data_IF_567431691606
#
_entry.id   IF_567431691606
#
_cell.length_a   1.000
_cell.length_b   1.000
_cell.length_c   1.000
_cell.angle_alpha   90.00
_cell.angle_beta   90.00
_cell.angle_gamma   90.00
#
_symmetry.space_group_name_H-M   'P 1'
#
loop_
_entity.id
_entity.type
_entity.pdbx_description
1 polymer ?
#
# COMPACT_ATOMS: atom_id res chain seq x y z
N UNK A 1 -16.47 -18.36 -6.15
CA UNK A 1 -14.99 -17.89 -6.14
C UNK A 1 -14.79 -16.76 -7.40
N UNK A 2 -13.96 -15.67 -6.69
CA UNK A 2 -13.62 -14.81 -7.44
C UNK A 2 -11.72 -14.70 -7.81
N UNK A 3 -11.70 -14.00 -8.92
CA UNK A 3 -10.06 -14.26 -9.56
C UNK A 3 -8.82 -13.24 -8.35
N UNK A 4 -9.71 -12.94 -7.28
CA UNK A 4 -8.84 -12.30 -6.28
C UNK A 4 -8.63 -12.99 -5.06
N UNK A 5 -9.41 -13.78 -4.80
CA UNK A 5 -9.90 -14.54 -3.77
C UNK A 5 -10.40 -16.02 -4.11
N UNK A 6 -9.70 -17.01 -4.30
CA UNK A 6 -10.16 -18.31 -4.18
C UNK A 6 -9.71 -19.22 -3.66
N UNK A 7 -10.05 -20.87 -3.44
CA UNK A 7 -9.02 -21.66 -2.59
C UNK A 7 -9.42 -22.58 -3.52
N UNK A 8 -7.88 -23.83 -3.07
CA UNK A 8 -7.72 -24.85 -4.29
C UNK A 8 -7.29 -25.98 -2.48
N UNK A 9 -6.78 -27.35 -3.23
CA UNK A 9 -6.34 -28.22 -2.47
C UNK A 9 -4.77 -28.29 -2.94
N UNK A 10 -3.75 -28.73 -2.56
CA UNK A 10 -2.55 -28.71 -2.90
C UNK A 10 -3.10 -30.69 -3.23
N UNK A 11 -2.27 -30.99 -4.67
CA UNK A 11 -2.13 -31.97 -4.86
C UNK A 11 -0.73 -32.94 -4.21
N UNK A 12 -0.72 -33.14 -2.84
CA UNK A 12 -0.29 -33.85 -2.20
C UNK A 12 -0.58 -35.01 -0.94
N UNK A 13 0.51 -35.89 -0.93
CA UNK A 13 -0.27 -36.56 0.15
C UNK A 13 -0.69 -36.77 1.26
N UNK A 14 -0.70 -35.07 2.23
CA UNK A 14 -0.93 -34.90 3.24
C UNK A 14 -2.36 -34.44 3.11
N UNK A 15 -2.77 -33.92 2.29
CA UNK A 15 -3.84 -33.04 2.13
C UNK A 15 -4.88 -34.30 1.64
N UNK A 16 -4.64 -35.47 1.10
CA UNK A 16 -5.20 -36.54 0.38
C UNK A 16 -6.01 -37.30 1.60
N UNK A 17 -4.72 -37.18 2.52
CA UNK A 17 -4.65 -37.81 4.04
C UNK A 17 -6.07 -37.76 4.85
N UNK A 18 -6.09 -36.25 4.81
CA UNK A 18 -6.76 -35.64 5.48
C UNK A 18 -8.17 -35.97 5.19
N UNK A 19 -8.58 -35.46 3.84
CA UNK A 19 -9.55 -35.55 2.91
C UNK A 19 -10.57 -36.56 3.52
N UNK A 20 -9.44 -37.66 3.59
CA UNK A 20 -9.97 -39.39 3.48
C UNK A 20 -10.19 -39.88 4.71
N UNK A 21 -9.67 -39.36 6.06
CA UNK A 21 -9.77 -39.34 7.40
C UNK A 21 -11.57 -38.36 7.63
N UNK A 22 -11.95 -37.15 7.25
CA UNK A 22 -12.37 -36.64 7.32
C UNK A 22 -14.13 -37.16 6.77
N UNK A 23 -13.83 -37.21 5.45
CA UNK A 23 -14.75 -38.20 4.98
C UNK A 23 -14.99 -39.31 5.36
N UNK A 24 -14.48 -40.31 6.16
CA UNK A 24 -14.37 -41.45 6.81
C UNK A 24 -15.44 -41.22 7.92
N UNK A 25 -15.03 -40.29 8.63
CA UNK A 25 -15.59 -39.94 10.10
C UNK A 25 -16.79 -39.35 9.91
N UNK A 26 -16.89 -38.27 9.26
CA UNK A 26 -18.35 -37.69 8.97
C UNK A 26 -19.41 -38.07 8.50
N UNK A 27 -19.22 -39.16 7.90
CA UNK A 27 -20.31 -39.93 7.46
C UNK A 27 -20.30 -41.21 6.90
N UNK A 28 -20.11 -41.91 7.97
CA UNK A 28 -19.63 -43.61 8.27
C UNK A 28 -21.18 -43.72 8.79
N UNK A 29 -21.88 -44.27 8.15
CA UNK A 29 -23.56 -45.01 8.47
C UNK A 29 -23.53 -45.27 9.95
N UNK A 30 -22.80 -46.25 10.55
CA UNK A 30 -22.50 -47.10 11.68
C UNK A 30 -22.07 -46.09 12.96
N UNK A 31 -22.14 -44.78 12.92
CA UNK A 31 -21.67 -43.88 13.70
C UNK A 31 -22.20 -42.19 13.25
N UNK A 32 -24.00 -41.93 13.54
CA UNK A 32 -24.34 -41.21 13.12
C UNK A 32 -23.71 -39.89 13.89
N UNK A 33 -23.68 -38.72 12.79
CA UNK A 33 -23.19 -37.34 13.62
C UNK A 33 -24.43 -36.36 15.21
N UNK A 34 -23.98 -35.87 16.20
CA UNK A 34 -25.08 -35.67 16.74
C UNK A 34 -25.22 -34.32 16.71
N UNK A 35 -26.30 -33.73 16.96
CA UNK A 35 -27.10 -32.21 17.02
C UNK A 35 -26.44 -31.64 17.67
N UNK A 36 -26.03 -30.16 17.21
CA UNK A 36 -25.51 -29.15 17.92
C UNK A 36 -25.90 -29.15 19.36
N UNK A 37 -25.19 -29.19 20.84
CA UNK A 37 -25.82 -29.05 21.67
C UNK A 37 -26.22 -27.67 22.51
N UNK A 38 -25.06 -26.58 21.45
CA UNK A 38 -25.21 -25.37 22.23
C UNK A 38 -25.31 -24.45 20.86
N UNK A 39 -26.51 -23.47 21.31
CA UNK A 39 -26.36 -22.04 19.89
C UNK A 39 -25.84 -22.27 19.42
N UNK A 40 -25.47 -22.08 18.09
CA UNK A 40 -24.64 -21.91 17.14
C UNK A 40 -24.24 -20.72 16.87
N UNK A 41 -23.07 -20.28 16.80
CA UNK A 41 -22.10 -19.01 17.05
C UNK A 41 -21.38 -18.92 15.85
N UNK A 42 -21.22 -17.80 14.97
CA UNK A 42 -19.86 -17.55 13.95
C UNK A 42 -19.26 -17.95 14.90
N UNK A 43 -17.83 -18.36 13.75
CA UNK A 43 -16.57 -19.12 14.17
C UNK A 43 -16.58 -20.34 14.79
N UNK A 44 -17.58 -20.78 14.85
CA UNK A 44 -17.78 -22.21 15.44
C UNK A 44 -17.36 -23.13 14.28
N UNK A 45 -16.90 -24.22 14.17
CA UNK A 45 -16.71 -25.45 13.70
C UNK A 45 -17.49 -26.88 13.92
N UNK A 46 -18.32 -26.85 12.36
CA UNK A 46 -19.52 -28.25 12.75
C UNK A 46 -19.37 -28.68 11.62
N UNK A 47 -19.67 -29.74 11.57
CA UNK A 47 -20.36 -30.68 10.28
C UNK A 47 -21.82 -29.48 9.52
N UNK A 48 -21.74 -29.84 8.30
CA UNK A 48 -22.32 -29.16 7.42
C UNK A 48 -22.87 -29.50 6.32
N UNK A 49 -24.07 -30.34 6.43
CA UNK A 49 -24.29 -31.40 4.54
C UNK A 49 -24.29 -30.32 3.20
N UNK A 50 -23.52 -31.20 2.66
CA UNK A 50 -23.56 -30.72 1.23
C UNK A 50 -23.87 -31.42 0.06
N UNK A 51 -24.72 -31.23 -0.63
CA UNK A 51 -24.95 -31.94 -2.00
C UNK A 51 -23.98 -31.80 -3.52
N UNK A 52 -23.44 -32.92 -3.45
CA UNK A 52 -22.42 -33.17 -4.31
C UNK A 52 -23.14 -34.64 -5.17
N UNK A 53 -23.80 -35.13 -5.87
CA UNK A 53 -24.54 -36.07 -6.11
C UNK A 53 -25.46 -36.56 -5.41
N UNK A 54 -24.56 -37.34 -4.05
CA UNK A 54 -25.04 -37.98 -2.72
C UNK A 54 -24.91 -36.21 -1.82
N UNK A 55 -26.02 -36.72 -0.72
CA UNK A 55 -26.05 -35.33 -0.05
C UNK A 55 -24.85 -36.19 1.15
N UNK A 56 -23.95 -35.60 1.67
CA UNK A 56 -23.17 -35.89 2.46
C UNK A 56 -22.67 -34.41 3.25
N UNK A 57 -22.19 -35.28 4.81
CA UNK A 57 -21.26 -34.15 5.32
C UNK A 57 -20.41 -33.82 5.29
N UNK A 58 -19.64 -32.63 5.71
CA UNK A 58 -17.94 -31.93 5.51
C UNK A 58 -17.62 -31.34 6.45
N UNK A 59 -16.88 -30.74 6.62
CA UNK A 59 -16.06 -29.69 7.83
C UNK A 59 -16.44 -28.19 7.30
N UNK A 60 -17.36 -27.59 8.15
CA UNK A 60 -17.50 -26.21 7.77
C UNK A 60 -17.27 -25.26 9.03
N UNK A 61 -17.17 -24.11 8.81
CA UNK A 61 -16.98 -23.23 10.04
C UNK A 61 -17.99 -22.04 9.62
N UNK A 62 -19.23 -22.10 10.88
CA UNK A 62 -20.23 -20.63 10.51
C UNK A 62 -19.77 -19.41 10.58
N UNK A 63 -19.98 -18.82 9.59
CA UNK A 63 -19.50 -17.29 9.02
C UNK A 63 -20.71 -16.19 9.69
N UNK A 64 -21.43 -16.79 9.64
CA UNK A 64 -22.58 -15.52 9.68
C UNK A 64 -24.21 -16.37 10.05
N UNK A 65 -25.09 -16.22 10.91
CA UNK A 65 -26.07 -16.40 11.16
C UNK A 65 -27.40 -15.22 10.54
N UNK A 66 -28.49 -15.55 10.19
CA UNK A 66 -29.72 -14.98 9.52
C UNK A 66 -31.06 -16.01 10.31
N UNK A 67 -32.05 -15.22 10.79
CA UNK A 67 -33.49 -15.62 11.28
C UNK A 67 -33.99 -14.70 10.92
N UNK A 68 -35.56 -15.94 10.65
CA UNK A 68 -36.35 -14.96 9.85
C UNK A 68 -37.92 -15.69 10.32
N UNK A 69 -38.73 -14.75 10.65
CA UNK A 69 -39.89 -15.35 11.02
C UNK A 69 -40.91 -15.48 9.89
N UNK A 70 -41.46 -16.56 9.58
CA UNK A 70 -42.05 -17.31 8.60
C UNK A 70 -43.56 -17.75 9.48
N UNK A 71 -44.71 -18.02 8.47
CA UNK A 71 -45.94 -18.79 9.20
C UNK A 71 -45.57 -20.43 9.07
N UNK A 72 -45.29 -20.94 10.22
CA UNK A 72 -45.59 -21.83 9.93
C UNK A 72 -46.92 -22.82 9.82
N UNK A 73 -46.79 -23.95 10.06
CA UNK A 73 -48.06 -24.87 9.07
C UNK A 73 -49.46 -24.72 9.46
N UNK A 74 -49.59 -24.36 11.21
CA UNK A 74 -50.54 -23.96 12.31
C UNK A 74 -50.80 -22.49 11.77
N UNK A 75 -50.64 -22.10 11.10
CA UNK A 75 -50.26 -20.54 11.12
C UNK A 75 -49.56 -19.53 12.41
N UNK A 76 -48.62 -20.25 13.13
CA UNK A 76 -48.54 -19.36 14.27
C UNK A 76 -46.86 -19.34 13.96
N UNK A 77 -46.31 -18.03 13.58
CA UNK A 77 -44.70 -17.65 13.37
C UNK A 77 -43.99 -18.76 14.03
N UNK A 78 -42.80 -18.98 12.91
CA UNK A 78 -41.67 -20.33 13.64
C UNK A 78 -40.96 -19.30 12.97
N UNK A 79 -39.49 -19.04 13.81
CA UNK A 79 -38.81 -18.77 13.72
C UNK A 79 -37.70 -19.99 12.78
N UNK A 80 -37.38 -19.63 11.37
CA UNK A 80 -36.13 -20.23 10.85
C UNK A 80 -34.64 -19.69 11.01
N UNK A 81 -34.10 -20.50 11.63
CA UNK A 81 -32.38 -19.75 11.63
C UNK A 81 -31.31 -20.47 10.64
N UNK A 82 -30.38 -19.94 9.74
CA UNK A 82 -29.84 -20.44 8.62
C UNK A 82 -28.79 -19.72 9.55
N UNK A 83 -27.52 -20.87 8.70
CA UNK A 83 -26.37 -20.41 9.10
C UNK A 83 -24.95 -20.30 7.72
N UNK A 84 -24.64 -19.52 7.20
CA UNK A 84 -24.10 -19.15 6.26
C UNK A 84 -22.49 -19.86 6.79
N UNK A 85 -22.38 -21.05 5.83
CA UNK A 85 -21.15 -22.03 6.37
C UNK A 85 -20.53 -21.85 5.19
N UNK A 86 -19.04 -22.02 5.91
CA UNK A 86 -17.56 -21.69 5.15
C UNK A 86 -16.92 -23.26 5.05
N UNK A 87 -16.66 -24.22 3.97
CA UNK A 87 -16.58 -25.58 4.24
C UNK A 87 -15.48 -25.32 3.90
N UNK A 88 -14.26 -25.81 5.16
CA UNK A 88 -13.29 -24.89 5.01
C UNK A 88 -11.61 -25.83 4.48
N UNK A 89 -12.28 -27.13 3.69
CA UNK A 89 -11.76 -28.07 2.96
C UNK A 89 -11.79 -27.60 1.70
N UNK A 90 -12.89 -27.09 1.26
CA UNK A 90 -13.22 -26.96 -0.57
C UNK A 90 -13.08 -25.61 -1.00
N UNK A 91 -13.55 -24.12 0.21
CA UNK A 91 -13.70 -23.11 0.00
C UNK A 91 -14.85 -22.34 -0.11
N UNK A 92 -15.91 -23.30 -0.74
CA UNK A 92 -17.37 -22.85 -0.91
C UNK A 92 -17.63 -22.13 0.74
N UNK A 93 -19.02 -21.48 0.02
CA UNK A 93 -20.21 -21.41 1.27
C UNK A 93 -21.16 -21.25 0.82
N UNK A 94 -22.14 -21.97 1.81
CA UNK A 94 -23.30 -22.13 1.73
C UNK A 94 -24.61 -21.54 2.80
N UNK A 95 -25.44 -21.55 2.31
CA UNK A 95 -26.42 -21.49 3.40
C UNK A 95 -27.18 -22.82 3.95
N UNK A 96 -27.11 -22.85 5.25
CA UNK A 96 -27.47 -24.33 5.53
C UNK A 96 -28.36 -24.14 6.60
N UNK A 97 -29.85 -24.71 6.90
CA UNK A 97 -30.84 -24.61 8.26
C UNK A 97 -29.73 -25.48 9.71
N UNK A 98 -29.86 -24.16 10.43
CA UNK A 98 -28.93 -24.68 11.54
C UNK A 98 -29.46 -26.00 12.65
N UNK A 99 -30.71 -26.43 12.04
CA UNK A 99 -31.40 -28.03 12.54
C UNK A 99 -30.45 -29.05 11.64
N UNK A 100 -29.70 -29.04 10.44
CA UNK A 100 -28.68 -29.87 9.86
C UNK A 100 -27.84 -29.66 9.94
N UNK A 101 -26.99 -28.52 11.04
CA UNK A 101 -25.77 -28.44 11.40
C UNK A 101 -25.50 -29.42 12.13
N UNK A 102 -24.16 -30.21 12.66
CA UNK A 102 -23.90 -31.33 13.29
C UNK A 102 -22.50 -30.92 14.77
N UNK A 103 -22.43 -31.77 15.51
CA UNK A 103 -21.46 -31.18 16.08
C UNK A 103 -19.59 -31.94 14.78
N UNK A 104 -19.10 -31.50 15.04
CA UNK A 104 -17.78 -31.86 14.40
C UNK A 104 -16.84 -32.66 15.34
N UNK A 105 -16.69 -33.95 15.16
CA UNK A 105 -15.73 -34.90 16.01
C UNK A 105 -14.53 -34.60 16.30
N UNK A 106 -14.24 -34.85 17.37
CA UNK A 106 -12.77 -33.97 17.93
C UNK A 106 -11.09 -34.42 16.85
N UNK A 107 -11.47 -35.97 16.25
CA UNK A 107 -10.30 -36.13 15.78
C UNK A 107 -10.45 -35.51 14.29
N UNK A 108 -11.73 -35.02 13.84
CA UNK A 108 -11.91 -33.88 12.51
C UNK A 108 -11.43 -32.41 12.72
N UNK A 109 -11.67 -32.27 14.33
CA UNK A 109 -11.36 -30.66 14.58
C UNK A 109 -10.03 -30.53 14.51
N UNK A 110 -9.03 -31.65 14.91
CA UNK A 110 -7.71 -31.45 15.05
C UNK A 110 -6.84 -31.37 14.01
N UNK A 111 -7.45 -31.59 12.45
CA UNK A 111 -7.00 -31.83 11.55
C UNK A 111 -7.20 -30.19 10.11
N UNK A 112 -5.64 -30.10 9.93
CA UNK A 112 -5.56 -29.00 9.12
C UNK A 112 -6.48 -28.90 7.93
N UNK A 113 -7.06 -27.44 7.81
CA UNK A 113 -7.78 -27.22 7.07
C UNK A 113 -7.43 -27.29 5.39
N UNK A 114 -8.13 -28.56 4.04
CA UNK A 114 -7.50 -28.92 3.11
C UNK A 114 -7.66 -27.54 1.95
N UNK A 115 -8.88 -26.77 2.42
CA UNK A 115 -8.39 -25.80 1.42
C UNK A 115 -7.38 -24.37 2.36
N UNK A 116 -6.21 -24.32 0.87
CA UNK A 116 -5.80 -22.72 1.21
C UNK A 116 -6.28 -21.80 0.18
N UNK A 117 -6.47 -20.61 0.99
CA UNK A 117 -6.75 -19.34 -0.07
C UNK A 117 -5.20 -18.85 -0.68
N UNK A 118 -6.22 -18.56 -1.69
CA UNK A 118 -4.88 -17.85 -2.63
C UNK A 118 -5.90 -16.93 -4.03
N UNK A 119 -4.38 -15.86 -4.08
CA UNK A 119 -4.99 -14.73 -4.80
C UNK A 119 -3.73 -14.81 -6.03
N UNK A 120 -4.11 -14.63 -7.56
CA UNK A 120 -3.22 -14.51 -8.07
C UNK A 120 -2.77 -13.12 -8.22
N UNK A 121 -0.96 -13.34 -8.53
CA UNK A 121 0.31 -12.83 -7.94
C UNK A 121 -0.20 -11.38 -9.00
N UNK A 122 -0.16 -10.11 -8.86
CA UNK A 122 0.30 -8.74 -9.65
C UNK A 122 -1.59 -8.51 -9.98
N UNK A 123 -2.29 -8.99 -10.40
CA UNK A 123 -3.46 -8.84 -11.23
C UNK A 123 -4.30 -8.40 -10.29
N UNK A 124 -5.37 -7.51 -11.06
CA UNK A 124 -6.48 -6.32 -10.11
C UNK A 124 -7.78 -6.57 -11.17
N UNK A 125 -9.15 -6.31 -10.53
CA UNK A 125 -9.90 -5.74 -11.20
C UNK A 125 -9.69 -4.62 -12.65
N UNK A 126 -10.51 -4.83 -13.61
CA UNK A 126 -9.93 -3.51 -14.79
C UNK A 126 -11.00 -2.11 -14.12
N UNK A 127 -10.48 -1.50 -14.13
CA UNK A 127 -10.96 0.18 -13.16
C UNK A 127 -11.95 0.26 -14.54
N UNK A 128 -11.69 0.11 -15.88
CA UNK A 128 -13.00 0.85 -16.80
C UNK A 128 -13.66 0.16 -16.60
N UNK A 129 -13.76 -1.02 -15.73
CA UNK A 129 -15.10 -1.61 -16.13
C UNK A 129 -15.49 -2.04 -14.93
N UNK A 130 -14.90 -1.86 -13.77
CA UNK A 130 -14.74 -2.37 -12.75
C UNK A 130 -14.60 -1.33 -11.38
N UNK A 131 -14.98 -0.12 -11.76
CA UNK A 131 -14.64 1.04 -10.64
C UNK A 131 -15.32 1.41 -9.42
N UNK A 132 -15.64 0.37 -8.85
CA UNK A 132 -16.17 -0.69 -7.43
C UNK A 132 -14.23 -0.50 -6.78
N UNK A 133 -13.34 -1.55 -8.31
CA UNK A 133 -12.34 -2.26 -7.53
C UNK A 133 -12.63 -3.36 -7.03
N UNK A 134 -13.86 -3.69 -7.70
CA UNK A 134 -14.51 -5.73 -7.53
C UNK A 134 -14.41 -6.17 -9.03
N UNK A 135 -14.01 -7.42 -9.35
CA UNK A 135 -14.06 -8.27 -9.75
C UNK A 135 -14.98 -8.45 -10.48
N UNK A 136 -15.22 -7.69 -12.12
CA UNK A 136 -16.51 -8.09 -13.12
C UNK A 136 -17.00 -9.73 -12.97
N UNK A 137 -18.26 -9.47 -13.15
CA UNK A 137 -18.76 -11.11 -13.58
C UNK A 137 -17.68 -11.77 -14.59
N UNK A 138 -17.63 -11.22 -15.84
CA UNK A 138 -17.28 -11.45 -17.10
C UNK A 138 -16.02 -11.88 -16.50
N UNK A 139 -14.78 -11.10 -15.74
CA UNK A 139 -13.85 -11.82 -15.57
C UNK A 139 -13.60 -13.30 -14.30
N UNK A 140 -14.51 -13.06 -13.42
CA UNK A 140 -14.67 -13.69 -12.70
C UNK A 140 -15.60 -15.35 -13.59
N UNK A 141 -16.00 -15.20 -13.94
CA UNK A 141 -16.90 -16.00 -15.05
C UNK A 141 -15.90 -16.85 -16.26
N UNK A 142 -14.78 -15.90 -16.40
CA UNK A 142 -13.44 -16.60 -17.23
C UNK A 142 -12.30 -17.23 -16.65
N UNK A 143 -12.32 -16.78 -15.45
CA UNK A 143 -11.32 -17.78 -14.87
C UNK A 143 -11.98 -18.24 -14.09
N UNK A 144 -13.11 -18.47 -13.56
CA UNK A 144 -13.91 -20.39 -13.45
C UNK A 144 -13.67 -20.92 -14.57
N UNK A 145 -13.74 -20.63 -15.76
CA UNK A 145 -14.07 -21.16 -16.93
C UNK A 145 -12.58 -22.16 -16.93
N UNK A 146 -11.17 -21.08 -16.89
CA UNK A 146 -9.98 -21.93 -16.67
C UNK A 146 -9.76 -22.60 -15.44
N UNK A 147 -10.28 -22.46 -14.80
CA UNK A 147 -9.73 -23.41 -13.04
C UNK A 147 -10.89 -24.22 -12.86
N UNK A 148 -12.30 -24.26 -12.82
CA UNK A 148 -13.02 -25.29 -12.67
C UNK A 148 -12.76 -26.81 -12.94
N UNK A 149 -12.61 -27.45 -11.57
CA UNK A 149 -12.34 -29.19 -12.37
C UNK A 149 -10.74 -29.45 -13.34
N UNK A 150 -10.01 -28.61 -12.56
CA UNK A 150 -8.92 -28.63 -13.32
C UNK A 150 -7.64 -28.73 -12.54
N UNK A 151 -6.06 -29.63 -12.27
CA UNK A 151 -5.22 -29.56 -12.31
C UNK A 151 -4.22 -28.64 -12.40
N UNK A 152 -4.22 -27.62 -11.31
CA UNK A 152 -3.28 -26.25 -12.49
C UNK A 152 -1.72 -26.90 -11.46
N UNK A 153 -0.38 -26.24 -12.13
CA UNK A 153 0.58 -26.30 -11.14
C UNK A 153 0.52 -24.95 -10.80
N UNK A 154 1.35 -24.53 -9.36
CA UNK A 154 1.28 -23.27 -8.87
C UNK A 154 2.13 -22.75 -8.21
N UNK A 155 3.48 -21.54 -8.84
CA UNK A 155 4.24 -20.85 -7.69
C UNK A 155 4.33 -20.17 -7.49
N UNK A 156 4.66 -20.59 -5.65
CA UNK A 156 3.95 -19.47 -4.79
C UNK A 156 5.06 -18.59 -5.16
N UNK A 157 5.26 -17.46 -4.77
CA UNK A 157 6.00 -16.18 -4.67
C UNK A 157 5.75 -16.07 -3.31
N UNK A 158 7.17 -16.21 -2.60
CA UNK A 158 7.68 -15.89 -1.11
C UNK A 158 7.31 -14.55 -0.96
N UNK A 159 6.07 -14.55 -0.36
CA UNK A 159 5.69 -13.12 0.62
C UNK A 159 5.26 -13.65 2.19
N UNK A 160 5.88 -13.09 2.95
CA UNK A 160 5.77 -13.51 4.73
C UNK A 160 4.14 -12.95 4.54
N UNK A 161 2.77 -14.16 5.06
CA UNK A 161 1.31 -13.94 4.91
C UNK A 161 0.89 -13.52 3.52
N UNK A 162 -0.36 -14.61 3.58
CA UNK A 162 -0.82 -14.66 2.30
C UNK A 162 0.19 -15.49 0.94
N UNK A 163 0.06 -16.34 0.54
CA UNK A 163 1.12 -17.33 -0.57
C UNK A 163 -0.10 -16.26 -1.70
N UNK A 164 1.46 -15.37 -2.68
CA UNK A 164 0.80 -15.23 -3.97
C UNK A 164 1.05 -16.55 -5.46
N UNK A 165 0.13 -16.66 -5.81
CA UNK A 165 0.29 -18.02 -6.24
C UNK A 165 0.34 -16.82 -8.11
N UNK A 166 1.11 -17.95 -8.68
CA UNK A 166 1.24 -17.96 -10.47
C UNK A 166 0.89 -19.48 -11.34
N UNK A 167 -0.04 -19.24 -11.76
CA UNK A 167 -0.53 -20.35 -12.59
C UNK A 167 -0.69 -21.16 -13.96
N UNK A 168 -0.19 -21.89 -14.08
CA UNK A 168 0.14 -22.82 -15.14
C UNK A 168 -0.87 -23.79 -15.80
N UNK A 169 -0.84 -23.69 -17.08
CA UNK A 169 -2.20 -24.97 -17.48
C UNK A 169 -1.12 -25.81 -18.60
N UNK A 170 -1.18 -26.90 -18.78
CA UNK A 170 -0.43 -28.11 -19.63
C UNK A 170 -1.97 -28.95 -20.39
N UNK A 171 -2.18 -28.52 -21.58
CA UNK A 171 -1.75 -30.16 -22.47
C UNK A 171 -2.04 -29.24 -23.96
N UNK A 172 -0.84 -29.89 -24.53
CA UNK A 172 -0.82 -29.00 -26.35
C UNK A 172 -0.06 -28.00 -26.21
N UNK A 173 1.09 -27.45 -26.42
CA UNK A 173 1.96 -26.70 -27.23
C UNK A 173 1.61 -24.97 -27.02
N UNK A 174 1.13 -24.69 -25.83
CA UNK A 174 0.35 -23.50 -25.60
C UNK A 174 0.56 -23.19 -23.97
N UNK A 175 1.65 -22.67 -23.34
CA UNK A 175 1.68 -22.45 -21.63
C UNK A 175 0.55 -20.99 -21.62
N UNK A 176 -0.34 -21.05 -21.21
CA UNK A 176 -1.16 -20.09 -20.88
C UNK A 176 -0.97 -19.54 -19.36
N UNK A 177 -0.37 -18.94 -19.76
CA UNK A 177 -0.40 -18.25 -17.85
C UNK A 177 -1.55 -17.18 -17.77
N UNK A 178 -2.15 -17.87 -16.41
CA UNK A 178 -3.72 -17.27 -16.37
C UNK A 178 -3.53 -15.72 -15.61
N UNK A 179 -2.29 -14.90 -15.47
CA UNK A 179 -1.90 -14.35 -14.77
C UNK A 179 -2.04 -13.09 -16.49
N UNK A 180 -1.71 -13.63 -17.87
CA UNK A 180 -1.43 -13.06 -18.88
C UNK A 180 -2.74 -11.96 -19.48
N UNK A 181 -4.21 -12.94 -19.22
CA UNK A 181 -5.48 -12.32 -19.68
C UNK A 181 -6.04 -11.01 -19.27
N UNK A 182 -5.95 -10.40 -18.39
CA UNK A 182 -6.11 -9.53 -17.45
C UNK A 182 -5.37 -8.07 -17.20
N UNK A 183 -4.18 -8.06 -18.04
CA UNK A 183 -3.75 -6.77 -17.96
C UNK A 183 -3.59 -5.87 -18.92
N UNK A 184 -3.69 -4.61 -19.09
CA UNK A 184 -2.41 -3.97 -19.78
C UNK A 184 -1.23 -4.63 -19.77
N UNK A 185 -0.82 -5.53 -20.49
CA UNK A 185 0.97 -6.49 -20.33
C UNK A 185 1.57 -5.32 -20.78
N UNK A 186 2.80 -4.75 -20.21
CA UNK A 186 4.23 -3.90 -20.83
C UNK A 186 5.09 -5.01 -20.76
N UNK A 187 5.52 -5.14 -22.28
CA UNK A 187 6.29 -5.45 -22.87
C UNK A 187 7.77 -4.85 -23.21
N UNK A 188 8.39 -5.21 -23.09
CA UNK A 188 9.78 -4.56 -23.97
C UNK A 188 9.62 -4.95 -24.97
N UNK A 189 10.17 -4.17 -26.39
CA UNK A 189 10.13 -4.82 -27.56
C UNK A 189 10.93 -5.66 -28.41
N UNK A 190 10.98 -6.99 -28.55
CA UNK A 190 11.53 -8.37 -28.60
C UNK A 190 12.99 -8.16 -29.38
N UNK A 191 13.03 -6.78 -30.43
CA UNK A 191 14.14 -6.36 -30.96
C UNK A 191 15.02 -5.06 -29.84
N UNK A 192 14.62 -5.07 -28.83
CA UNK A 192 15.33 -4.04 -28.05
C UNK A 192 16.35 -4.57 -27.31
N UNK A 193 17.45 -4.42 -26.76
CA UNK A 193 18.63 -4.83 -26.41
C UNK A 193 18.20 -5.47 -24.90
N UNK A 194 17.22 -4.27 -24.20
CA UNK A 194 16.82 -5.13 -23.16
C UNK A 194 15.68 -5.53 -23.02
N UNK A 195 15.35 -6.21 -24.12
CA UNK A 195 14.25 -7.43 -23.83
C UNK A 195 14.62 -8.76 -23.11
N UNK A 196 16.09 -8.60 -23.11
CA UNK A 196 16.49 -9.45 -21.72
C UNK A 196 16.89 -8.64 -20.68
N UNK A 197 16.97 -8.23 -19.46
CA UNK A 197 17.53 -7.58 -18.77
C UNK A 197 18.22 -8.30 -18.14
N UNK A 198 19.57 -8.12 -18.13
CA UNK A 198 20.69 -8.40 -17.08
C UNK A 198 20.70 -7.40 -16.64
N UNK A 199 21.59 -8.02 -14.94
CA UNK A 199 21.38 -7.37 -14.04
C UNK A 199 23.34 -7.45 -13.90
N UNK A 200 23.48 -6.45 -13.81
CA UNK A 200 25.20 -5.85 -13.87
C UNK A 200 25.61 -5.90 -12.25
N UNK A 201 25.23 -5.28 -11.65
CA UNK A 201 25.20 -5.61 -9.85
C UNK A 201 23.96 -6.57 -9.17
N UNK A 202 23.89 -7.31 -9.07
CA UNK A 202 22.75 -8.41 -8.57
C UNK A 202 22.90 -8.20 -6.89
N UNK A 203 23.95 -7.92 -6.27
CA UNK A 203 24.21 -7.89 -4.68
C UNK A 203 23.19 -6.56 -4.75
N UNK A 204 23.31 -5.61 -5.77
CA UNK A 204 22.39 -4.44 -5.41
C UNK A 204 21.12 -4.32 -5.31
N UNK A 205 20.13 -3.83 -4.13
CA UNK A 205 18.84 -3.94 -4.00
C UNK A 205 18.01 -2.98 -4.27
N UNK A 206 18.62 -1.70 -4.91
CA UNK A 206 18.02 -0.43 -5.22
C UNK A 206 17.41 -0.65 -6.36
N UNK A 207 16.15 -0.13 -6.38
CA UNK A 207 15.48 -0.22 -8.28
C UNK A 207 15.97 0.86 -8.72
N UNK A 208 16.00 0.17 -10.20
CA UNK A 208 16.44 0.92 -11.28
C UNK A 208 15.36 1.30 -12.41
N UNK A 209 15.82 2.01 -12.94
CA UNK A 209 14.45 2.50 -13.74
C UNK A 209 15.19 2.18 -15.25
N UNK A 210 14.00 1.57 -16.11
CA UNK A 210 14.10 1.50 -17.87
C UNK A 210 13.50 2.84 -18.08
N UNK A 211 13.71 3.25 -19.36
CA UNK A 211 13.38 4.77 -20.02
C UNK A 211 13.02 3.79 -21.00
N UNK A 212 11.70 4.36 -22.13
CA UNK A 212 11.39 4.10 -23.24
C UNK A 212 11.09 5.31 -23.74
N UNK A 213 11.81 5.65 -24.85
CA UNK A 213 11.42 6.49 -25.85
C UNK A 213 9.75 6.38 -26.43
N UNK A 214 9.23 5.02 -27.00
CA UNK A 214 8.22 5.07 -27.44
C UNK A 214 7.71 3.99 -26.71
N UNK A 215 6.01 4.38 -26.82
CA UNK A 215 5.55 3.74 -25.97
C UNK A 215 3.98 3.27 -27.06
N UNK A 216 3.64 1.96 -26.95
CA UNK A 216 3.18 1.51 -28.17
C UNK A 216 1.77 0.88 -27.59
N UNK A 217 0.65 0.62 -27.67
CA UNK A 217 -0.30 -0.53 -27.47
C UNK A 217 -0.49 -1.36 -28.60
N UNK A 218 -0.44 -2.45 -28.16
CA UNK A 218 -0.55 -3.47 -29.38
C UNK A 218 -1.96 -3.24 -29.99
N UNK A 219 -2.53 -3.86 -31.24
CA UNK A 219 -3.88 -3.48 -32.16
C UNK A 219 -5.00 -3.84 -31.24
N UNK A 220 -5.30 -4.97 -30.09
CA UNK A 220 -6.17 -5.46 -28.93
C UNK A 220 -6.32 -4.95 -28.06
N UNK A 221 -5.20 -3.76 -27.37
CA UNK A 221 -5.34 -2.64 -26.54
C UNK A 221 -4.51 -2.96 -25.27
N UNK A 222 -4.81 -4.58 -24.77
CA UNK A 222 -4.34 -5.32 -24.06
C UNK A 222 -2.94 -5.67 -23.68
N UNK A 223 -2.03 -4.76 -24.67
CA UNK A 223 -0.17 -5.20 -24.48
C UNK A 223 0.66 -3.83 -25.34
N UNK A 224 1.33 -2.79 -23.81
CA UNK A 224 2.02 -1.63 -23.97
C UNK A 224 3.68 -2.44 -24.22
N UNK A 225 3.71 -1.89 -25.83
CA UNK A 225 5.12 -2.13 -25.90
C UNK A 225 6.00 -0.85 -26.01
N UNK A 226 7.17 -1.25 -25.52
CA UNK A 226 7.86 0.08 -24.40
C UNK A 226 9.09 -0.55 -25.64
N UNK A 227 9.16 0.23 -27.20
CA UNK A 227 9.98 0.47 -27.68
C UNK A 227 11.63 1.41 -27.16
N UNK A 228 12.39 1.35 -28.29
CA UNK A 228 14.11 2.01 -27.45
C UNK A 228 14.26 2.21 -26.39
N UNK A 229 14.67 1.15 -25.72
CA UNK A 229 14.82 1.30 -24.36
C UNK A 229 15.87 1.29 -23.85
N UNK A 230 16.16 2.25 -22.73
CA UNK A 230 17.31 2.44 -21.94
C UNK A 230 17.00 2.19 -20.62
N UNK A 231 17.95 1.62 -19.89
CA UNK A 231 18.49 1.28 -18.73
C UNK A 231 19.08 2.33 -17.74
N UNK A 232 18.89 3.14 -16.86
CA UNK A 232 19.27 4.35 -16.23
C UNK A 232 20.09 3.26 -15.28
N UNK A 233 21.53 4.09 -15.17
CA UNK A 233 22.47 4.01 -14.05
C UNK A 233 21.63 3.96 -12.67
N UNK A 234 22.25 2.87 -11.86
CA UNK A 234 21.42 3.00 -10.21
C UNK A 234 21.40 4.31 -9.41
N UNK A 235 20.52 5.21 -9.63
CA UNK A 235 20.63 6.78 -8.76
C UNK A 235 19.63 6.28 -7.45
N UNK A 236 20.64 6.17 -6.19
CA UNK A 236 19.49 6.13 -5.10
C UNK A 236 18.12 7.02 -4.51
N UNK A 237 17.10 6.30 -4.57
CA UNK A 237 16.08 7.00 -4.23
C UNK A 237 15.43 8.14 -5.72
N UNK A 238 15.76 7.62 -6.96
CA UNK A 238 15.13 8.38 -8.01
C UNK A 238 14.07 8.00 -8.48
N UNK A 239 13.62 6.57 -8.72
CA UNK A 239 12.42 6.28 -8.70
C UNK A 239 11.43 6.82 -8.25
N UNK A 240 11.43 7.02 -6.45
CA UNK A 240 10.92 7.81 -5.85
C UNK A 240 10.79 9.08 -6.01
N UNK A 241 11.75 10.08 -6.03
CA UNK A 241 11.58 11.52 -6.36
C UNK A 241 10.78 11.88 -7.62
N UNK A 242 10.79 10.79 -8.73
CA UNK A 242 10.30 11.09 -9.84
C UNK A 242 8.83 10.85 -9.79
N UNK A 243 8.30 9.39 -9.35
CA UNK A 243 6.86 9.39 -8.83
C UNK A 243 6.45 10.84 -8.12
N UNK A 244 7.09 10.84 -7.15
CA UNK A 244 6.65 12.24 -6.27
C UNK A 244 6.60 13.67 -6.85
N UNK A 245 7.37 13.74 -8.01
CA UNK A 245 7.61 14.69 -8.57
C UNK A 245 6.54 15.24 -9.78
N UNK A 246 5.99 14.56 -10.37
CA UNK A 246 5.04 13.63 -11.13
C UNK A 246 3.58 13.56 -10.97
N UNK A 247 3.83 13.31 -9.24
CA UNK A 247 2.01 12.66 -9.17
C UNK A 247 1.37 14.05 -8.42
N UNK A 248 -0.02 14.01 -9.23
CA UNK A 248 -0.62 15.00 -8.76
C UNK A 248 -1.22 15.30 -7.07
N UNK A 249 -1.23 14.08 -6.54
CA UNK A 249 -2.14 13.86 -5.34
C UNK A 249 -1.00 12.77 -4.39
N UNK A 250 0.25 13.14 -3.44
CA UNK A 250 0.59 12.30 -2.59
C UNK A 250 0.06 11.94 -1.06
N UNK A 251 0.23 10.44 -0.56
CA UNK A 251 -0.09 10.35 0.75
C UNK A 251 1.08 9.08 0.72
N UNK A 252 1.72 9.84 1.64
CA UNK A 252 3.20 9.44 2.39
C UNK A 252 2.91 8.32 3.65
N UNK A 253 3.78 7.05 3.09
CA UNK A 253 3.25 6.30 4.62
C UNK A 253 4.55 6.05 5.33
N UNK A 254 4.28 5.66 6.59
CA UNK A 254 5.74 6.14 7.50
C UNK A 254 5.40 4.46 8.31
N UNK A 255 6.29 3.61 8.97
CA UNK A 255 6.51 2.85 9.68
C UNK A 255 5.74 3.35 11.40
N UNK A 256 5.26 2.19 11.91
CA UNK A 256 3.90 2.47 12.81
C UNK A 256 4.38 2.81 14.16
N UNK A 257 5.26 3.52 14.02
CA UNK A 257 6.13 4.60 15.13
C UNK A 257 6.12 5.95 14.58
N UNK A 258 6.21 6.02 13.53
CA UNK A 258 5.94 7.08 12.77
C UNK A 258 7.44 7.97 12.93
N UNK A 259 8.57 6.91 13.00
CA UNK A 259 9.81 7.55 13.36
C UNK A 259 10.56 7.69 12.10
N UNK A 260 10.04 6.89 10.44
CA UNK A 260 10.26 7.19 9.28
C UNK A 260 9.50 6.95 8.54
N UNK A 261 9.76 7.81 7.31
CA UNK A 261 9.21 7.34 5.71
C UNK A 261 9.61 6.24 5.59
N UNK A 262 8.40 5.34 4.77
CA UNK A 262 8.76 4.14 4.26
C UNK A 262 8.52 3.70 2.64
N UNK A 263 7.54 4.71 2.60
CA UNK A 263 6.93 4.92 1.18
C UNK A 263 5.95 6.06 1.14
N UNK A 264 4.87 6.01 -0.22
CA UNK A 264 4.26 7.11 -0.66
C UNK A 264 2.93 5.77 -1.49
N UNK A 265 1.84 6.55 -1.94
CA UNK A 265 1.00 6.51 -2.30
C UNK A 265 0.79 7.54 -3.48
N UNK A 266 1.09 7.49 -4.41
CA UNK A 266 0.90 8.51 -5.69
C UNK A 266 0.05 8.27 -6.62
N UNK A 267 -1.08 9.07 -6.92
CA UNK A 267 -1.95 9.21 -7.58
C UNK A 267 -3.27 10.58 -8.21
N UNK A 268 -4.20 10.53 -8.11
CA UNK A 268 -5.07 11.19 -8.08
C UNK A 268 -5.47 11.76 -6.73
N UNK A 269 -5.62 10.73 -5.94
CA UNK A 269 -6.15 10.92 -5.04
C UNK A 269 -7.42 10.04 -4.60
N UNK A 270 -8.50 10.83 -3.70
CA UNK A 270 -9.24 9.76 -2.88
C UNK A 270 -10.85 11.35 -3.36
N UNK A 271 -11.81 10.50 -3.02
CA UNK A 271 -13.34 11.56 -3.03
C UNK A 271 -13.84 11.65 -1.42
N UNK A 272 -14.84 11.98 -1.22
CA UNK A 272 -15.31 11.86 0.05
C UNK A 272 -15.82 10.80 0.79
N UNK A 273 -15.84 9.83 0.41
CA UNK A 273 -16.02 8.43 0.42
C UNK A 273 -14.91 7.34 1.09
N UNK A 274 -13.83 8.40 0.97
CA UNK A 274 -12.13 7.96 0.58
C UNK A 274 -12.30 6.95 -0.34
N UNK A 275 -12.44 6.31 -1.03
CA UNK A 275 -12.19 5.69 -2.53
C UNK A 275 -11.43 6.74 -3.34
N UNK A 276 -10.18 6.00 -3.91
CA UNK A 276 -9.35 6.19 -4.81
C UNK A 276 -10.51 6.75 -6.58
N UNK A 277 -9.69 8.20 -6.66
CA UNK A 277 -10.61 8.60 -8.21
C UNK A 277 -10.08 8.19 -8.93
N UNK A 278 -8.77 7.42 -8.99
CA UNK A 278 -8.11 6.73 -10.62
C UNK A 278 -7.35 5.98 -9.83
N UNK A 279 -8.05 4.15 -9.39
CA UNK A 279 -6.82 3.45 -9.15
C UNK A 279 -6.07 2.92 -9.73
N UNK A 280 -6.71 3.16 -11.24
CA UNK A 280 -4.97 2.50 -12.23
C UNK A 280 -4.03 2.91 -12.53
N UNK A 281 -4.00 4.10 -11.79
CA UNK A 281 -3.28 5.64 -11.92
C UNK A 281 -2.50 5.58 -10.70
N UNK A 282 -2.72 4.94 -9.21
CA UNK A 282 -2.12 4.60 -8.32
C UNK A 282 -1.02 4.09 -8.40
N UNK A 283 0.18 4.66 -7.77
CA UNK A 283 1.60 4.14 -7.71
C UNK A 283 1.77 4.16 -6.33
N UNK A 284 1.88 2.95 -5.48
CA UNK A 284 2.31 2.65 -4.19
C UNK A 284 4.13 2.02 -4.52
N UNK A 285 4.99 3.19 -3.76
CA UNK A 285 6.07 3.49 -3.74
C UNK A 285 6.53 3.00 -2.05
N UNK A 286 7.78 2.28 -2.67
CA UNK A 286 8.18 1.78 -0.93
C UNK A 286 9.75 2.23 -1.38
N UNK A 287 10.36 3.33 -0.39
CA UNK A 287 11.16 3.67 -0.07
C UNK A 287 12.85 2.62 0.26
N UNK A 288 13.51 2.70 -0.77
CA UNK A 288 14.85 1.99 -0.07
C UNK A 288 16.04 2.85 0.65
N UNK A 289 16.15 4.38 0.08
CA UNK A 289 16.79 5.05 0.38
C UNK A 289 16.11 6.09 1.66
N UNK A 290 16.43 6.95 2.39
CA UNK A 290 16.20 7.68 3.83
C UNK A 290 15.84 9.11 2.62
N UNK A 291 14.13 9.10 3.28
CA UNK A 291 13.80 10.45 2.60
C UNK A 291 13.39 11.22 3.57
N UNK A 292 13.54 12.70 4.29
CA UNK A 292 13.73 13.28 5.37
C UNK A 292 12.09 14.33 5.12
N UNK A 293 11.68 14.98 6.03
CA UNK A 293 10.46 16.09 5.62
C UNK A 293 11.16 16.98 4.71
N UNK A 294 12.77 17.53 5.32
CA UNK A 294 13.42 18.47 4.13
C UNK A 294 13.02 17.76 3.14
N UNK A 295 13.44 16.54 2.39
CA UNK A 295 13.81 16.09 1.26
C UNK A 295 12.07 16.31 0.63
N UNK A 296 11.06 16.07 1.50
CA UNK A 296 9.85 16.09 0.68
C UNK A 296 9.25 17.85 0.70
N UNK A 297 9.86 18.59 1.35
CA UNK A 297 9.82 19.81 1.01
C UNK A 297 10.69 20.45 -0.07
N UNK A 298 12.14 19.93 -0.39
CA UNK A 298 12.26 20.56 -1.70
C UNK A 298 11.80 19.97 -2.73
N UNK A 299 10.77 18.75 -2.88
CA UNK A 299 10.34 17.93 -3.94
C UNK A 299 9.19 18.87 -4.50
N UNK A 300 8.38 19.45 -3.36
CA UNK A 300 7.49 20.56 -3.29
C UNK A 300 7.65 21.88 -3.60
N UNK A 301 8.79 22.29 -3.59
CA UNK A 301 9.33 23.85 -3.53
C UNK A 301 9.35 24.45 -4.97
N UNK A 302 8.91 23.29 -6.08
CA UNK A 302 9.45 23.84 -7.15
C UNK A 302 8.65 23.82 -8.14
N UNK A 303 7.23 23.39 -7.90
CA UNK A 303 5.68 23.03 -8.23
C UNK A 303 4.56 24.24 -8.61
N UNK A 304 5.19 25.50 -7.77
CA UNK A 304 4.69 26.74 -7.45
C UNK A 304 5.02 27.97 -8.54
N UNK A 305 4.02 27.78 -9.48
CA UNK A 305 3.59 29.59 -10.52
C UNK A 305 4.29 30.15 -11.37
N UNK A 306 4.33 30.36 -12.76
CA UNK A 306 4.01 32.30 -13.21
C UNK A 306 4.36 31.72 -14.48
N UNK A 307 3.05 31.86 -15.26
CA UNK A 307 3.06 32.39 -17.11
C UNK A 307 3.73 33.31 -17.37
N UNK A 308 5.16 33.84 -17.68
CA UNK A 308 5.65 35.04 -18.06
C UNK A 308 6.78 34.31 -18.78
N UNK A 309 7.15 34.70 -19.91
CA UNK A 309 8.10 33.85 -20.71
C UNK A 309 9.69 34.39 -19.99
N UNK A 310 10.11 35.19 -19.21
CA UNK A 310 11.55 35.31 -18.84
C UNK A 310 11.41 34.82 -17.19
N UNK A 311 9.72 34.21 -16.47
CA UNK A 311 9.76 34.02 -15.01
C UNK A 311 10.48 32.39 -15.29
N UNK A 312 9.59 31.61 -16.26
CA UNK A 312 10.13 30.21 -16.55
C UNK A 312 11.17 29.73 -16.28
N UNK A 313 12.27 30.46 -17.12
CA UNK A 313 13.49 30.03 -17.14
C UNK A 313 14.26 30.27 -15.91
N UNK A 314 14.01 31.09 -15.38
CA UNK A 314 14.65 31.11 -13.53
C UNK A 314 13.47 30.10 -12.47
N UNK A 315 12.54 29.53 -13.04
CA UNK A 315 11.62 28.53 -12.23
C UNK A 315 12.49 26.96 -12.63
N UNK A 316 12.30 26.91 -14.17
CA UNK A 316 12.82 25.96 -14.46
C UNK A 316 14.75 25.72 -13.89
N UNK A 317 15.58 26.81 -13.79
CA UNK A 317 17.07 26.99 -13.28
C UNK A 317 16.42 26.83 -11.43
N UNK A 318 16.00 26.96 -11.00
CA UNK A 318 15.62 26.54 -9.49
C UNK A 318 15.60 25.69 -9.62
N UNK A 319 14.27 24.43 -10.23
CA UNK A 319 14.07 23.39 -10.34
C UNK A 319 15.11 22.31 -10.41
N UNK A 320 15.85 22.78 -11.73
CA UNK A 320 16.90 22.02 -12.02
C UNK A 320 17.96 22.00 -10.69
N UNK A 321 18.04 23.09 -9.75
CA UNK A 321 19.71 23.17 -9.06
C UNK A 321 19.01 22.34 -7.59
N UNK A 322 17.37 22.55 -7.33
CA UNK A 322 17.19 22.08 -5.91
C UNK A 322 17.05 20.15 -6.18
N UNK A 323 16.26 19.71 -7.60
CA UNK A 323 16.62 18.51 -8.33
C UNK A 323 18.22 17.99 -8.10
N UNK A 324 18.82 18.35 -8.62
CA UNK A 324 20.60 18.31 -8.00
C UNK A 324 20.96 17.95 -7.29
N UNK A 325 20.32 19.02 -6.34
CA UNK A 325 21.04 18.91 -4.52
C UNK A 325 20.29 17.59 -4.16
N UNK A 326 19.05 17.88 -4.44
CA UNK A 326 18.36 16.14 -3.85
C UNK A 326 18.79 15.00 -4.51
N UNK A 327 19.37 14.81 -5.30
CA UNK A 327 19.99 13.82 -6.16
C UNK A 327 21.09 13.33 -6.03
N UNK A 328 22.10 14.78 -5.27
CA UNK A 328 23.68 14.80 -5.05
C UNK A 328 23.95 14.43 -3.70
N UNK A 329 22.70 14.30 -2.67
CA UNK A 329 22.64 14.42 -1.08
C UNK A 329 23.12 12.92 -0.72
N UNK A 330 23.69 12.45 -0.43
CA UNK A 330 24.37 11.01 0.20
C UNK A 330 22.97 10.52 1.04
N UNK A 331 22.38 9.46 0.70
CA UNK A 331 21.10 8.60 1.36
C UNK A 331 21.35 7.15 1.54
N UNK A 332 21.35 7.14 3.27
CA UNK A 332 21.94 5.87 3.79
C UNK A 332 20.53 4.79 2.60
N UNK A 333 21.12 3.41 2.80
CA UNK A 333 20.54 2.86 1.88
C UNK A 333 19.28 1.94 2.62
N UNK A 334 18.14 1.58 2.61
CA UNK A 334 17.22 1.33 3.81
C UNK A 334 16.59 -0.17 2.97
N UNK A 335 16.65 -1.03 3.95
CA UNK A 335 15.64 -2.31 3.63
C UNK A 335 14.38 -1.77 3.82
N UNK A 336 14.03 -2.25 2.41
CA UNK A 336 12.26 -2.15 2.46
C UNK A 336 11.50 -2.48 3.41
N UNK A 337 10.65 -1.76 3.79
CA UNK A 337 9.48 -2.27 4.83
C UNK A 337 7.63 -1.91 4.00
N UNK A 338 6.93 -3.04 4.37
CA UNK A 338 5.77 -2.87 4.24
C UNK A 338 4.41 -1.99 4.75
N UNK A 339 3.92 -1.45 3.78
CA UNK A 339 2.78 -0.91 4.32
C UNK A 339 1.55 -1.68 4.24
N UNK A 340 0.85 -1.99 5.82
CA UNK A 340 0.25 -2.74 6.00
C UNK A 340 -1.50 -2.96 5.21
N UNK A 341 -1.73 -1.49 4.54
CA UNK A 341 -2.93 -1.20 3.71
C UNK A 341 -2.50 -0.32 2.77
N UNK A 342 -2.20 -1.14 1.59
CA UNK A 342 -1.34 -0.86 0.36
C UNK A 342 -2.51 -0.30 -0.34
N UNK A 343 -2.05 0.75 -0.93
CA UNK A 343 -3.28 1.21 -2.11
C UNK A 343 -4.58 1.30 -1.61
N UNK A 344 -4.04 1.82 -0.34
CA UNK A 344 -5.65 2.51 0.46
C UNK A 344 -5.20 3.88 0.84
N UNK A 345 -5.98 5.44 0.49
CA UNK A 345 -5.88 6.31 0.93
C UNK A 345 -6.59 6.56 2.27
N UNK A 346 -6.43 8.09 2.61
CA UNK A 346 -6.97 8.31 3.61
C UNK A 346 -6.27 7.47 5.29
N UNK A 347 -5.38 6.97 5.39
CA UNK A 347 -5.27 5.93 6.38
C UNK A 347 -4.18 6.82 7.63
N UNK A 348 -3.87 8.15 7.01
CA UNK A 348 -2.78 8.70 8.13
C UNK A 348 -3.94 9.54 8.70
N UNK A 349 -3.68 9.38 10.14
CA UNK A 349 -4.74 10.75 11.38
C UNK A 349 -4.45 12.35 10.99
N UNK A 350 -5.68 12.90 10.67
CA UNK A 350 -5.67 14.14 10.30
C UNK A 350 -4.25 15.33 11.31
N UNK A 351 -4.17 14.68 12.18
CA UNK A 351 -3.24 15.58 13.60
C UNK A 351 -2.18 15.51 13.17
N UNK A 352 -1.30 14.71 12.44
CA UNK A 352 -0.14 14.16 11.78
C UNK A 352 0.14 14.61 10.36
N UNK A 353 -0.57 15.39 9.75
CA UNK A 353 -0.39 15.74 8.54
C UNK A 353 -0.04 17.32 8.65
N UNK A 354 1.13 17.64 8.58
CA UNK A 354 1.80 18.05 8.30
C UNK A 354 1.57 19.50 6.80
N UNK A 355 0.15 20.18 7.13
CA UNK A 355 -0.26 21.21 5.88
C UNK A 355 0.27 22.31 5.62
N UNK A 356 0.66 22.39 3.95
CA UNK A 356 1.17 23.84 3.32
C UNK A 356 0.11 24.65 3.99
N UNK A 357 0.49 25.57 4.60
CA UNK A 357 -0.62 27.08 5.28
C UNK A 357 -0.63 27.77 4.01
N UNK A 358 -0.71 27.65 3.12
CA UNK A 358 -1.35 28.58 1.87
C UNK A 358 -2.69 28.35 1.33
N UNK A 359 -3.35 29.14 1.50
CA UNK A 359 -4.70 29.29 1.05
C UNK A 359 -5.09 30.51 0.23
N UNK A 360 -5.69 30.36 -1.10
CA UNK A 360 -6.00 31.54 -1.84
C UNK A 360 -4.43 31.89 -2.28
N UNK A 361 -3.81 30.92 -2.71
CA UNK A 361 -2.43 31.72 -3.33
C UNK A 361 -2.50 30.54 -5.02
N UNK A 362 -2.01 31.73 -5.78
CA UNK A 362 -1.39 30.96 -7.10
C UNK A 362 -0.49 29.74 -6.57
N UNK A 363 -0.60 28.96 -5.90
CA UNK A 363 0.15 27.80 -5.47
C UNK A 363 -0.92 26.85 -5.36
N UNK A 364 -1.84 27.02 -4.58
CA UNK A 364 -3.54 25.84 -4.26
C UNK A 364 -4.22 26.18 -5.99
N UNK A 365 -2.94 25.77 -7.26
CA UNK A 365 -3.52 25.90 -8.46
C UNK A 365 -4.91 24.21 -7.88
N UNK A 366 -5.67 24.54 -8.55
CA UNK A 366 -6.81 23.61 -8.89
C UNK A 366 -6.76 22.84 -9.98
N UNK A 367 -5.38 23.11 -10.67
CA UNK A 367 -5.39 22.50 -12.44
C UNK A 367 -3.81 21.66 -12.28
N UNK A 368 -3.76 20.66 -11.44
CA UNK A 368 -3.01 19.70 -12.10
C UNK A 368 -2.13 19.20 -11.03
N UNK A 369 -1.60 20.06 -9.97
CA UNK A 369 -0.62 19.37 -9.77
C UNK A 369 -0.20 20.28 -8.35
N UNK A 370 -0.58 20.11 -6.82
CA UNK A 370 -0.86 20.25 -5.92
C UNK A 370 0.54 20.20 -4.84
N UNK A 371 1.09 20.85 -3.90
CA UNK A 371 1.85 20.56 -2.95
C UNK A 371 1.24 19.50 -1.90
N UNK A 372 2.37 18.59 -2.05
CA UNK A 372 2.29 17.12 -1.32
C UNK A 372 2.16 17.79 0.22
N UNK A 373 1.39 16.96 1.09
CA UNK A 373 1.25 17.29 2.33
C UNK A 373 2.70 16.29 3.55
N UNK A 374 3.01 16.72 4.51
CA UNK A 374 4.39 16.02 4.69
C UNK A 374 3.97 15.23 6.04
N UNK A 375 4.31 14.46 7.00
CA UNK A 375 3.92 13.76 8.11
C UNK A 375 4.76 14.09 8.76
N UNK A 376 4.19 14.64 10.60
CA UNK A 376 5.15 14.88 11.30
C UNK A 376 5.78 13.34 12.25
N UNK A 377 7.43 13.50 12.03
CA UNK A 377 7.32 12.36 12.45
C UNK A 377 7.91 12.28 13.77
N UNK A 378 7.96 11.15 14.45
CA UNK A 378 8.07 11.49 16.13
C UNK A 378 9.65 11.30 15.98
N UNK A 379 10.48 12.11 16.78
CA UNK A 379 11.92 12.21 17.20
C UNK A 379 13.10 12.40 16.20
N UNK A 380 12.58 13.61 15.10
CA UNK A 380 13.03 14.15 14.10
C UNK A 380 14.22 14.77 14.78
N UNK A 381 15.95 14.14 14.16
CA UNK A 381 17.01 14.88 13.90
C UNK A 381 17.60 14.82 15.79
N UNK A 382 18.25 13.85 15.89
CA UNK A 382 19.36 13.24 16.83
C UNK A 382 20.56 12.86 15.93
N UNK A 383 20.49 12.20 14.82
CA UNK A 383 21.47 11.92 14.02
C UNK A 383 22.49 13.23 12.89
N UNK A 384 22.81 14.32 12.89
CA UNK A 384 23.36 15.54 12.70
C UNK A 384 24.52 16.16 13.57
N UNK A 385 24.80 15.50 15.03
CA UNK A 385 25.30 16.27 15.72
C UNK A 385 26.67 15.61 16.82
N UNK A 386 27.15 14.46 15.90
CA UNK A 386 28.07 14.25 16.59
C UNK A 386 29.29 14.25 15.51
N UNK A 387 29.91 14.89 14.85
CA UNK A 387 30.90 15.58 14.01
C UNK A 387 31.98 17.10 14.19
N UNK A 388 31.22 17.66 15.33
CA UNK A 388 31.69 18.90 15.51
C UNK A 388 32.82 18.57 16.95
N UNK A 389 33.14 17.23 17.51
CA UNK A 389 33.83 17.83 18.83
C UNK A 389 35.52 17.63 18.53
N UNK A 390 36.10 17.12 17.37
CA UNK A 390 37.25 16.37 17.25
C UNK A 390 37.93 18.05 16.09
N UNK A 391 37.46 18.77 15.61
CA UNK A 391 38.57 19.51 14.53
C UNK A 391 38.40 21.12 14.69
N UNK A 392 39.10 21.35 16.25
CA UNK A 392 39.34 23.01 16.62
C UNK A 392 39.96 23.32 17.92
N UNK A 393 40.73 22.68 18.67
CA UNK A 393 41.50 22.72 19.30
C UNK A 393 42.70 24.27 18.77
N UNK A 394 41.98 25.27 18.69
CA UNK A 394 42.81 26.72 18.87
C UNK A 394 41.74 27.68 18.16
N UNK A 395 41.97 28.40 19.92
CA UNK A 395 41.55 30.21 19.79
C UNK A 395 40.26 30.87 19.23
N UNK A 396 39.24 31.03 20.31
CA UNK A 396 38.40 32.06 19.98
C UNK A 396 37.03 31.88 21.08
N UNK A 397 36.75 32.51 21.89
CA UNK A 397 36.04 33.09 22.67
C UNK A 397 34.52 33.21 21.80
N UNK A 398 33.85 32.84 21.80
CA UNK A 398 32.45 32.88 21.35
C UNK A 398 31.00 31.89 21.37
N UNK A 399 30.71 31.32 22.79
CA UNK A 399 29.82 30.94 22.96
C UNK A 399 28.27 32.30 23.47
N UNK A 400 27.99 32.55 22.31
CA UNK A 400 26.91 33.56 22.35
C UNK A 400 25.47 32.85 22.64
N UNK A 401 25.29 32.85 23.92
CA UNK A 401 24.29 32.47 24.97
C UNK A 401 22.87 33.90 24.45
N UNK A 402 22.65 33.77 23.31
CA UNK A 402 21.76 34.59 22.61
C UNK A 402 20.32 34.90 23.66
N UNK A 403 20.36 36.01 24.04
CA UNK A 403 18.92 36.72 24.93
C UNK A 403 17.75 35.78 24.73
N UNK A 404 16.96 35.74 26.00
CA UNK A 404 15.85 34.86 25.36
C UNK A 404 15.04 35.53 25.15
N UNK A 405 15.25 37.23 25.06
CA UNK A 405 14.17 38.24 24.53
C UNK A 405 14.63 38.41 23.21
N UNK A 406 15.48 38.02 22.58
CA UNK A 406 15.89 38.21 21.26
C UNK A 406 15.44 37.08 20.17
N UNK A 407 15.60 35.80 21.15
CA UNK A 407 15.09 34.60 20.43
C UNK A 407 13.49 34.97 20.38
N UNK A 408 12.43 35.54 21.33
CA UNK A 408 11.32 35.12 21.06
C UNK A 408 10.84 36.19 19.93
N UNK A 409 11.58 37.30 19.93
CA UNK A 409 11.59 38.14 18.76
C UNK A 409 11.71 37.57 17.52
N UNK A 410 12.51 36.81 17.45
CA UNK A 410 13.16 36.35 15.98
C UNK A 410 12.06 35.09 16.13
N UNK A 411 11.41 34.28 16.77
CA UNK A 411 10.15 33.38 16.58
C UNK A 411 9.18 34.47 15.97
N UNK A 412 8.60 35.80 16.50
CA UNK A 412 7.30 36.46 16.00
C UNK A 412 8.23 36.72 14.66
N UNK A 413 9.20 36.77 14.14
CA UNK A 413 9.72 37.01 12.67
C UNK A 413 9.25 36.06 11.93
N UNK A 414 9.94 34.83 12.72
CA UNK A 414 9.75 33.69 11.80
C UNK A 414 7.56 33.61 11.50
N UNK A 415 6.95 33.62 12.66
CA UNK A 415 5.91 33.14 12.22
C UNK A 415 5.06 34.67 10.94
N UNK A 416 5.43 35.43 11.33
CA UNK A 416 5.63 36.65 10.43
C UNK A 416 5.95 35.83 8.52
N UNK A 417 7.28 35.65 8.69
CA UNK A 417 8.16 35.40 7.19
C UNK A 417 7.31 33.76 6.95
N UNK A 418 6.71 33.10 7.56
CA UNK A 418 6.21 31.57 7.43
C UNK A 418 4.68 31.91 6.94
N UNK A 419 4.09 33.19 7.43
CA UNK A 419 2.55 33.80 6.99
C UNK A 419 2.57 34.75 5.91
N UNK A 420 4.30 35.12 4.83
CA UNK A 420 4.15 35.67 3.83
C UNK A 420 5.01 34.85 2.85
N UNK A 421 5.01 35.34 1.90
CA UNK A 421 5.36 34.85 0.48
C UNK A 421 7.13 35.20 0.49
N UNK A 422 7.41 35.04 1.60
CA UNK A 422 8.91 34.68 1.58
C UNK A 422 9.87 34.19 0.85
N UNK A 423 10.52 34.55 -0.29
CA UNK A 423 11.56 33.92 -1.24
C UNK A 423 12.79 33.24 -0.95
N UNK A 424 13.58 34.25 0.22
CA UNK A 424 15.25 33.89 0.32
C UNK A 424 14.75 32.74 1.54
N UNK A 425 15.98 31.96 1.29
CA UNK A 425 16.75 31.47 3.05
C UNK A 425 16.20 31.86 3.98
N UNK A 426 15.50 31.47 5.08
CA UNK A 426 15.40 31.91 6.24
C UNK A 426 15.69 31.33 7.14
N UNK A 427 16.54 31.29 8.30
CA UNK A 427 17.18 30.54 9.29
C UNK A 427 16.28 30.99 10.46
N UNK A 428 16.64 29.99 11.43
CA UNK A 428 15.40 29.60 12.20
C UNK A 428 16.58 29.38 13.68
N UNK A 429 17.06 30.31 14.31
CA UNK A 429 17.92 29.99 15.34
C UNK A 429 17.65 29.76 16.77
N UNK A 430 16.31 28.94 16.46
CA UNK A 430 15.96 28.00 18.00
C UNK A 430 16.76 26.87 17.80
N UNK A 431 16.03 26.35 16.30
CA UNK A 431 16.52 25.08 15.95
C UNK A 431 17.68 24.57 14.98
N UNK A 432 18.25 25.79 14.93
CA UNK A 432 19.52 25.71 13.91
C UNK A 432 19.21 25.39 12.42
N UNK A 433 18.16 25.78 12.44
CA UNK A 433 17.65 25.15 10.69
C UNK A 433 17.73 25.83 9.41
N UNK A 434 18.27 26.12 8.33
CA UNK A 434 17.57 26.98 7.37
C UNK A 434 17.05 26.59 6.66
N UNK A 435 15.89 27.16 6.61
CA UNK A 435 14.62 26.76 5.95
C UNK A 435 14.73 27.75 4.32
N UNK A 436 14.19 27.06 3.57
CA UNK A 436 14.95 27.66 2.30
C UNK A 436 14.12 28.98 1.31
N UNK A 437 12.85 28.76 2.20
CA UNK A 437 11.78 29.84 1.62
C UNK A 437 10.55 29.90 2.76
N UNK A 438 9.49 30.67 2.53
CA UNK A 438 8.49 30.98 3.81
C UNK A 438 7.80 29.44 4.25
N UNK A 439 7.61 28.55 3.12
CA UNK A 439 7.01 27.42 3.37
C UNK A 439 7.44 26.19 3.86
N UNK A 440 8.59 25.85 3.78
CA UNK A 440 9.76 25.47 4.55
C UNK A 440 9.21 25.60 5.79
N UNK A 441 9.65 27.11 5.77
CA UNK A 441 9.72 27.67 7.09
C UNK A 441 8.29 27.15 8.25
N UNK A 442 7.40 27.77 7.03
CA UNK A 442 6.05 27.01 8.09
C UNK A 442 5.90 25.80 8.31
N UNK A 443 6.52 25.03 7.43
CA UNK A 443 6.39 23.33 7.98
C UNK A 443 7.48 23.11 8.85
N UNK A 444 8.45 23.56 9.34
CA UNK A 444 9.64 23.76 9.93
C UNK A 444 9.08 24.03 11.70
N UNK A 445 8.10 25.00 11.67
CA UNK A 445 7.29 25.54 13.14
C UNK A 445 6.50 24.65 13.11
N UNK A 446 6.18 24.16 13.06
CA UNK A 446 4.77 22.53 13.22
C UNK A 446 5.59 21.33 14.01
N UNK A 447 6.89 21.61 13.56
CA UNK A 447 7.63 19.86 14.39
C UNK A 447 7.97 19.90 15.66
N UNK A 448 7.86 19.15 16.08
CA UNK A 448 7.88 19.04 17.83
C UNK A 448 9.25 19.03 18.38
N UNK A 449 10.11 19.55 17.60
CA UNK A 449 11.53 19.84 17.85
C UNK A 449 11.31 21.69 18.18
N UNK A 450 10.74 22.07 16.87
CA UNK A 450 10.63 23.69 17.45
C UNK A 450 9.44 24.00 18.66
N UNK A 451 8.27 22.99 18.50
CA UNK A 451 7.33 23.57 19.44
C UNK A 451 7.84 23.22 20.98
N UNK A 452 8.96 22.09 21.00
CA UNK A 452 9.52 22.13 22.24
C UNK A 452 10.19 23.58 22.41
N UNK A 453 11.13 23.37 21.53
CA UNK A 453 12.01 24.83 21.69
C UNK A 453 11.23 26.09 22.08
N UNK A 454 10.52 26.24 21.90
CA UNK A 454 9.35 27.49 21.80
C UNK A 454 8.52 27.40 23.30
N UNK A 455 8.71 26.10 23.46
CA UNK A 455 7.75 25.96 25.05
C UNK A 455 9.11 26.32 25.84
N UNK A 456 10.48 25.50 25.67
CA UNK A 456 11.47 26.01 26.84
C UNK A 456 11.67 27.47 27.09
N UNK A 457 11.71 28.25 26.05
CA UNK A 457 11.91 29.72 26.02
C UNK A 457 11.04 30.62 26.70
N UNK A 458 9.46 30.07 26.53
CA UNK A 458 8.40 30.73 27.15
C UNK A 458 8.73 30.26 28.54
N UNK A 459 9.10 29.13 28.84
CA UNK A 459 8.99 28.93 30.32
C UNK A 459 10.16 29.76 30.92
N UNK A 460 11.72 29.88 30.14
CA UNK A 460 12.85 30.73 30.74
C UNK A 460 12.38 32.03 30.55
N UNK A 461 11.28 32.78 30.58
CA UNK A 461 11.09 33.80 30.51
C UNK A 461 9.44 34.21 31.71
N UNK A 462 9.55 33.49 32.07
CA UNK A 462 8.76 33.33 33.18
C UNK A 462 9.25 33.10 34.50
N UNK A 463 10.37 32.45 34.92
CA UNK A 463 11.75 32.35 35.74
C UNK A 463 12.22 33.56 35.52
#
# INVERSE_FOLDING_TARGET
MECGHFWGQCDDEQTRDVLLKVQMALNNPEAPLLPLTHKPVPGLHVAAPYQDGEELYYRARIEDMTSQRVPGATGRMVTISKALVFFIDFGNKESVNTDRLRMLPRDCQNLPSAATEFYLKGIRPSNVRCADGMWSSKANAYFRSLTINKNLYAQTAASFTLAGLICYKYWTREEIHINFTIYLVVKVDPDSVNCVAVDDDPCNKFSRLMVASFIGLNPAGNTMVARNTTIMPQIPGLPAIVALLFSPFTEYRTDPQRKEYIGALCGLGYDEDSLPILPDHDIELTFETEFTTQDIAMVCSDSAFGWGHNVVASIQERARTSLLALLKKPKPAREPKTYPYMYRWNKVHPEHVLHHNLRDTTADSNHLLRLHNAIALVGGEESQDKDWEEAGNNGGNQQNKKQPRYLLKHQLELERIAKSQHRKPVHCELCNITATNSQILAIHMQTDRHLRMVKKLQESLKS
#
